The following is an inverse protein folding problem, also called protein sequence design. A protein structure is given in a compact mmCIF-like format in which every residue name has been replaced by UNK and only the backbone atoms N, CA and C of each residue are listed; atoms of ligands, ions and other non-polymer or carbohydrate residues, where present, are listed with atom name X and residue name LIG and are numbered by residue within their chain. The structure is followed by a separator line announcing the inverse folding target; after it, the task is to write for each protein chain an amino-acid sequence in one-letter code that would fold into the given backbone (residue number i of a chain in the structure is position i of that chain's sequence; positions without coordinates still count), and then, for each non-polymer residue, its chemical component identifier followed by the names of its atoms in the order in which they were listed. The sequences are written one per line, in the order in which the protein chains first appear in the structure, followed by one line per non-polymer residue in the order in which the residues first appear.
data_IF_487310858520
#
_entry.id   IF_487310858520
#
_cell.length_a   1.000
_cell.length_b   1.000
_cell.length_c   1.000
_cell.angle_alpha   90.00
_cell.angle_beta   90.00
_cell.angle_gamma   90.00
#
_symmetry.space_group_name_H-M   'P 1'
#
loop_
_entity.id
_entity.type
_entity.pdbx_description
1 polymer ?
#
# COMPACT_ATOMS: atom_id res chain seq x y z
N UNK A 1 16.84 3.54 -32.46
CA UNK A 1 16.28 3.22 -30.94
C UNK A 1 15.58 2.19 -31.64
N UNK A 2 15.45 0.78 -31.07
CA UNK A 2 14.36 -0.61 -31.16
C UNK A 2 13.53 -0.47 -30.16
N UNK A 3 12.56 0.42 -30.60
CA UNK A 3 11.23 0.25 -30.16
C UNK A 3 10.80 -1.35 -30.42
N UNK A 4 10.69 -1.58 -29.01
CA UNK A 4 10.75 -3.26 -29.01
C UNK A 4 8.71 -3.50 -28.28
N UNK A 5 7.80 -3.79 -28.98
CA UNK A 5 6.51 -3.31 -29.10
C UNK A 5 6.28 -5.13 -28.66
N UNK A 6 5.24 -5.02 -27.19
CA UNK A 6 5.01 -5.74 -26.34
C UNK A 6 3.43 -5.63 -26.45
N UNK A 7 2.69 -7.00 -26.30
CA UNK A 7 1.36 -7.35 -26.15
C UNK A 7 1.10 -6.80 -24.32
N UNK A 8 -0.03 -6.32 -24.19
CA UNK A 8 -0.48 -6.61 -22.59
C UNK A 8 -0.51 -7.38 -22.07
N UNK A 9 -0.64 -7.94 -21.14
CA UNK A 9 -0.78 -8.92 -20.87
C UNK A 9 -2.38 -9.13 -19.74
N UNK A 10 -3.21 -7.84 -19.91
CA UNK A 10 -4.51 -7.81 -19.32
C UNK A 10 -5.43 -7.62 -20.69
N UNK A 11 -5.41 -6.43 -21.15
CA UNK A 11 -5.86 -6.13 -22.38
C UNK A 11 -5.71 -7.11 -23.96
N UNK A 12 -4.14 -7.51 -24.21
CA UNK A 12 -4.03 -7.84 -25.11
C UNK A 12 -3.85 -6.42 -26.41
N UNK A 13 -3.57 -6.04 -25.91
CA UNK A 13 -2.92 -4.50 -26.73
C UNK A 13 -1.73 -4.48 -27.42
N UNK A 14 -1.30 -4.15 -28.30
CA UNK A 14 0.32 -4.08 -28.74
C UNK A 14 0.53 -2.47 -28.24
N UNK A 15 1.68 -2.52 -27.59
CA UNK A 15 2.02 -1.05 -27.02
C UNK A 15 3.68 -0.87 -27.45
N UNK A 16 3.87 0.06 -27.66
CA UNK A 16 5.46 0.64 -28.38
C UNK A 16 6.24 0.74 -26.96
N UNK A 17 5.30 0.87 -26.34
CA UNK A 17 6.20 1.44 -24.54
C UNK A 17 5.39 0.25 -24.17
N UNK A 18 6.32 -0.57 -23.20
CA UNK A 18 5.63 -1.87 -22.59
C UNK A 18 5.86 -1.53 -20.56
N UNK A 19 5.08 -1.34 -20.32
CA UNK A 19 5.43 -1.01 -18.42
C UNK A 19 5.40 -2.02 -17.79
N UNK A 20 6.29 -2.57 -17.20
CA UNK A 20 6.92 -3.57 -16.73
C UNK A 20 6.24 -3.57 -14.87
N UNK A 21 5.41 -4.28 -14.47
CA UNK A 21 4.99 -4.17 -13.11
C UNK A 21 5.97 -5.13 -12.06
N UNK A 22 6.19 -3.79 -11.01
CA UNK A 22 7.39 -4.12 -10.17
C UNK A 22 6.39 -5.84 -9.11
N UNK A 23 5.55 -6.11 -9.22
CA UNK A 23 5.18 -7.19 -8.82
C UNK A 23 5.08 -8.72 -9.17
N UNK A 24 4.12 -8.52 -10.50
CA UNK A 24 3.97 -9.84 -11.40
C UNK A 24 5.01 -10.27 -11.95
N UNK A 25 5.79 -8.90 -12.54
CA UNK A 25 6.99 -8.27 -13.69
C UNK A 25 6.33 -8.64 -14.95
N UNK A 26 5.30 -8.94 -15.14
CA UNK A 26 4.32 -8.71 -17.00
C UNK A 26 4.65 -7.40 -17.48
N UNK A 27 4.57 -7.33 -18.56
CA UNK A 27 4.15 -6.58 -19.36
C UNK A 27 3.20 -5.97 -19.65
N UNK A 28 2.63 -4.64 -19.40
CA UNK A 28 1.30 -3.75 -19.63
C UNK A 28 1.41 -2.79 -20.50
N UNK A 29 0.06 -2.05 -21.20
CA UNK A 29 0.28 -0.81 -21.63
C UNK A 29 -0.30 0.52 -20.95
N UNK A 30 0.19 1.55 -20.96
CA UNK A 30 -0.24 2.85 -20.52
C UNK A 30 -1.33 2.56 -19.59
N UNK A 31 -2.47 2.33 -20.12
CA UNK A 31 -3.68 1.92 -19.07
C UNK A 31 -3.92 0.90 -18.01
N UNK A 32 -2.93 0.34 -18.35
CA UNK A 32 -3.33 -0.88 -17.16
C UNK A 32 -2.02 -0.93 -16.36
N UNK A 33 -1.07 0.06 -16.22
CA UNK A 33 0.55 0.36 -15.81
C UNK A 33 0.20 -0.68 -14.18
N UNK A 34 -1.12 0.15 -13.72
CA UNK A 34 -0.71 0.44 -12.10
C UNK A 34 -1.49 -0.97 -11.60
N UNK A 35 -1.04 -1.53 -11.04
CA UNK A 35 -1.29 -2.79 -10.18
C UNK A 35 -2.90 -2.71 -10.06
N UNK A 36 -3.68 -2.30 -9.47
CA UNK A 36 -5.36 -2.14 -9.62
C UNK A 36 -5.66 -2.51 -10.79
N UNK A 37 -5.14 -1.57 -11.96
CA UNK A 37 -5.90 -1.83 -13.32
C UNK A 37 -5.64 -3.01 -13.75
N UNK A 38 -4.76 -3.79 -13.58
CA UNK A 38 -4.55 -5.21 -14.40
C UNK A 38 -4.68 -6.54 -13.18
N UNK A 39 -5.59 -5.99 -12.15
CA UNK A 39 -5.96 -6.67 -10.90
C UNK A 39 -4.56 -7.60 -10.36
N UNK A 40 -3.23 -7.18 -10.23
CA UNK A 40 -2.45 -7.64 -9.75
C UNK A 40 -2.40 -9.00 -8.79
N UNK A 41 -1.65 -10.24 -9.18
CA UNK A 41 -2.65 -11.69 -8.35
C UNK A 41 -1.20 -11.20 -6.91
N UNK A 42 -0.48 -10.63 -7.02
CA UNK A 42 0.72 -10.99 -6.07
C UNK A 42 0.23 -8.99 -4.79
N UNK A 43 -0.15 -8.23 -5.39
CA UNK A 43 -0.82 -6.98 -4.99
C UNK A 43 -1.80 -7.79 -3.99
N UNK A 44 -2.53 -8.44 -4.15
CA UNK A 44 -3.82 -8.92 -3.35
C UNK A 44 -3.15 -9.81 -2.21
N UNK A 45 -2.45 -10.78 -2.42
CA UNK A 45 -1.47 -11.22 -1.57
C UNK A 45 -0.66 -10.54 -0.20
N UNK A 46 -0.27 -9.47 -1.19
CA UNK A 46 0.61 -8.33 -0.37
C UNK A 46 -0.09 -7.78 0.93
N UNK A 47 -1.68 -7.20 0.32
CA UNK A 47 -2.41 -6.70 1.07
C UNK A 47 -3.44 -7.41 2.09
N UNK A 48 -3.75 -8.77 1.95
CA UNK A 48 -3.60 -9.58 2.96
C UNK A 48 -3.31 -10.06 3.77
N UNK A 49 -1.80 -9.96 3.68
CA UNK A 49 -0.67 -10.11 4.56
C UNK A 49 -0.60 -9.17 5.81
N UNK A 50 -0.46 -7.94 4.85
CA UNK A 50 -0.47 -5.93 5.77
C UNK A 50 -1.54 -5.87 6.61
N UNK A 51 -3.01 -6.96 6.53
CA UNK A 51 -4.25 -7.14 6.96
C UNK A 51 -3.74 -7.08 8.23
N UNK A 52 -3.05 -8.47 8.67
CA UNK A 52 -2.44 -9.00 9.59
C UNK A 52 -1.34 -8.33 10.67
N UNK A 53 -0.46 -7.45 10.27
CA UNK A 53 0.49 -7.24 10.92
C UNK A 53 0.49 -5.43 11.05
N UNK A 54 -0.85 -4.80 10.53
CA UNK A 54 -0.64 -3.55 10.98
C UNK A 54 -0.85 -3.28 12.93
N UNK A 55 -0.09 -2.92 13.39
CA UNK A 55 0.18 -2.59 14.76
C UNK A 55 0.28 -1.18 13.98
N UNK A 56 -0.88 -0.43 14.06
CA UNK A 56 -1.07 1.40 13.83
C UNK A 56 -0.51 1.91 15.26
N UNK A 57 0.89 1.60 14.98
CA UNK A 57 1.17 2.59 16.10
C UNK A 57 1.30 4.37 15.65
N UNK A 58 -0.33 4.69 15.56
CA UNK A 58 -0.43 6.44 15.68
C UNK A 58 0.54 6.88 16.67
N UNK A 59 2.12 7.22 16.00
CA UNK A 59 2.75 8.34 17.42
C UNK A 59 2.13 9.40 17.23
N UNK A 60 1.15 9.26 17.86
CA UNK A 60 0.09 10.73 18.40
C UNK A 60 0.10 10.84 19.85
N UNK A 61 1.42 10.42 20.57
CA UNK A 61 1.35 10.67 22.06
C UNK A 61 2.52 11.90 22.30
N UNK A 62 2.40 12.83 22.68
CA UNK A 62 2.39 14.00 23.86
C UNK A 62 1.66 14.41 24.47
N UNK A 63 1.77 13.95 25.89
CA UNK A 63 1.15 14.53 26.79
C UNK A 63 -0.54 13.86 27.77
N UNK A 64 -0.09 12.93 28.10
CA UNK A 64 -1.16 12.63 29.04
C UNK A 64 -0.53 12.02 30.64
N UNK A 65 -0.09 12.90 30.95
CA UNK A 65 0.19 12.64 32.24
C UNK A 65 -0.68 13.50 33.07
N UNK A 66 -1.13 13.28 33.79
CA UNK A 66 -2.18 14.54 34.84
C UNK A 66 -3.87 13.63 34.98
N UNK A 67 -4.11 12.64 34.68
CA UNK A 67 -5.82 12.71 35.06
C UNK A 67 -5.54 11.68 36.04
N UNK A 68 -4.80 10.77 36.73
CA UNK A 68 -5.06 10.74 37.94
C UNK A 68 -4.49 11.10 39.33
N UNK A 69 -3.87 12.05 39.01
CA UNK A 69 -3.54 13.50 40.22
C UNK A 69 -3.69 14.06 40.75
N UNK A 70 -5.15 14.57 40.26
CA UNK A 70 -6.28 15.70 40.56
C UNK A 70 -7.05 15.70 41.29
N UNK A 71 -7.15 14.00 41.72
CA UNK A 71 -8.69 13.53 42.46
C UNK A 71 -8.62 12.88 43.69
N UNK A 72 -7.23 12.97 43.93
CA UNK A 72 -6.67 12.97 45.51
C UNK A 72 -6.51 13.73 46.42
N UNK A 73 -5.99 15.11 46.02
CA UNK A 73 -6.03 16.46 46.62
C UNK A 73 -6.72 16.99 47.11
N UNK A 74 -7.54 16.37 47.90
CA UNK A 74 -8.52 16.84 49.04
C UNK A 74 -9.09 16.60 50.39
N UNK A 75 -8.31 15.31 50.99
CA UNK A 75 -8.48 14.54 52.23
C UNK A 75 -7.08 13.87 52.50
N UNK A 76 -6.07 14.66 53.00
CA UNK A 76 -5.27 14.44 54.41
C UNK A 76 -4.51 15.47 54.58
N UNK A 77 -4.59 16.18 56.06
CA UNK A 77 -4.52 17.44 56.55
C UNK A 77 -4.57 19.02 56.01
#
# INVERSE_FOLDING_TARGET
MIVKSEKCAYCGDMTDMPFQCNYCKDPFCAEHRLPEEHRCVKLTQIRARRFGEKKVIRDGGRNKQNIFKRMFQRFKN
#
